data_IF_418340428583
#
_entry.id   IF_418340428583
#
_cell.length_a   1.000
_cell.length_b   1.000
_cell.length_c   1.000
_cell.angle_alpha   90.00
_cell.angle_beta   90.00
_cell.angle_gamma   90.00
#
_symmetry.space_group_name_H-M   'P 1'
#
loop_
_entity.id
_entity.type
_entity.pdbx_description
1 polymer ?
#
# COMPACT_ATOMS: atom_id res chain seq x y z
N UNK A 1 -1.23 -27.68 3.58
CA UNK A 1 -0.58 -27.36 1.93
C UNK A 1 -0.88 -25.76 1.94
N UNK A 2 0.42 -25.03 1.68
CA UNK A 2 0.02 -23.44 1.43
C UNK A 2 -0.14 -23.29 -0.06
N UNK A 3 -1.48 -22.54 -0.37
CA UNK A 3 -2.09 -22.25 -1.52
C UNK A 3 -1.05 -21.37 -1.96
N UNK A 4 0.11 -21.33 -2.92
CA UNK A 4 0.45 -19.92 -3.55
C UNK A 4 -0.44 -19.52 -4.35
N UNK A 5 -1.66 -18.54 -4.22
CA UNK A 5 -1.63 -17.30 -4.69
C UNK A 5 -1.08 -17.71 -6.29
N UNK A 6 -0.92 -18.18 -7.41
CA UNK A 6 -0.26 -17.95 -8.07
C UNK A 6 -0.30 -17.00 -9.63
N UNK A 7 -0.50 -15.93 -9.58
CA UNK A 7 -0.43 -15.20 -10.97
C UNK A 7 -1.66 -15.33 -12.15
N UNK A 8 -1.71 -16.70 -12.18
CA UNK A 8 -2.29 -17.63 -13.01
C UNK A 8 -4.53 -17.28 -12.18
N UNK A 9 -4.02 -17.23 -10.69
CA UNK A 9 -5.92 -17.26 -10.06
C UNK A 9 -6.07 -16.23 -10.00
N UNK A 10 -5.08 -15.30 -9.75
CA UNK A 10 -5.62 -13.14 -10.29
C UNK A 10 -5.51 -12.93 -11.24
N UNK A 11 -5.51 -13.78 -12.76
CA UNK A 11 -5.69 -13.35 -13.96
C UNK A 11 -6.90 -14.26 -14.62
N UNK A 12 -7.41 -15.05 -13.03
CA UNK A 12 -8.33 -15.76 -14.04
C UNK A 12 -10.02 -15.08 -14.93
N UNK A 13 -10.19 -15.85 -15.73
CA UNK A 13 -11.11 -15.10 -16.38
C UNK A 13 -12.69 -14.67 -15.84
N UNK A 14 -12.79 -15.70 -14.79
CA UNK A 14 -13.67 -15.28 -13.18
C UNK A 14 -13.60 -13.97 -12.71
N UNK A 15 -12.27 -13.15 -12.50
CA UNK A 15 -12.33 -11.97 -12.00
C UNK A 15 -12.45 -10.59 -13.31
N UNK A 16 -13.97 -10.43 -13.20
CA UNK A 16 -14.54 -9.52 -13.95
C UNK A 16 -13.56 -8.25 -14.16
N UNK A 17 -13.25 -7.43 -12.75
CA UNK A 17 -12.91 -6.14 -12.52
C UNK A 17 -12.48 -5.75 -13.24
N UNK A 18 -10.74 -6.29 -13.22
CA UNK A 18 -9.76 -5.66 -14.01
C UNK A 18 -8.84 -5.08 -13.14
N UNK A 19 -8.30 -5.22 -11.46
CA UNK A 19 -7.90 -4.10 -11.00
C UNK A 19 -6.48 -4.94 -11.22
N UNK A 20 -6.29 -5.72 -11.63
CA UNK A 20 -4.74 -6.38 -12.32
C UNK A 20 -3.85 -5.45 -12.62
N UNK A 21 -4.45 -3.81 -13.25
CA UNK A 21 -3.84 -3.40 -13.73
C UNK A 21 -3.06 -2.20 -13.12
N UNK A 22 -3.44 -2.29 -11.95
CA UNK A 22 -2.23 -1.85 -10.42
C UNK A 22 -0.65 -1.60 -10.53
N UNK A 23 0.19 -2.43 -11.50
CA UNK A 23 1.23 -2.51 -11.80
C UNK A 23 1.84 -1.37 -12.58
N UNK A 24 0.75 -1.21 -13.41
CA UNK A 24 1.16 -0.02 -14.19
C UNK A 24 0.53 1.28 -13.80
N UNK A 25 0.36 1.75 -12.59
CA UNK A 25 0.06 3.30 -11.70
C UNK A 25 1.62 4.00 -12.27
N UNK A 26 1.52 4.95 -12.33
CA UNK A 26 2.60 5.76 -12.40
C UNK A 26 3.18 6.40 -11.51
N UNK A 27 3.19 5.94 -10.37
CA UNK A 27 3.28 7.01 -9.09
C UNK A 27 4.92 7.84 -9.35
N UNK A 28 4.08 9.05 -8.68
CA UNK A 28 4.86 10.71 -9.05
C UNK A 28 5.79 10.57 -8.00
N UNK A 29 5.88 9.48 -6.58
CA UNK A 29 6.15 9.32 -5.86
C UNK A 29 6.39 8.06 -5.19
N UNK A 30 7.40 7.11 -4.87
CA UNK A 30 7.67 6.23 -4.41
C UNK A 30 8.87 6.12 -3.70
N UNK A 31 9.18 5.44 -2.22
CA UNK A 31 10.16 5.08 -1.16
C UNK A 31 10.99 4.14 -1.56
N UNK A 32 12.40 3.94 -1.33
CA UNK A 32 12.95 3.52 -1.60
C UNK A 32 12.49 1.70 -1.08
N UNK A 33 12.32 0.07 -0.88
CA UNK A 33 12.10 -0.97 -0.55
C UNK A 33 12.89 -0.88 0.85
N UNK A 34 11.87 -1.98 1.67
CA UNK A 34 12.62 -1.81 3.15
C UNK A 34 11.58 -0.54 4.20
N UNK A 35 11.75 -1.26 5.03
CA UNK A 35 11.95 -0.27 6.18
C UNK A 35 13.17 0.18 6.89
N UNK A 36 13.48 1.09 6.79
CA UNK A 36 14.45 1.90 7.72
C UNK A 36 14.00 3.14 8.59
N UNK A 37 14.90 3.47 9.39
CA UNK A 37 14.43 5.22 9.75
C UNK A 37 15.00 6.33 8.96
N UNK A 38 15.52 6.09 7.96
CA UNK A 38 15.30 7.07 7.15
C UNK A 38 14.27 7.06 6.03
N UNK A 39 13.43 5.91 5.59
CA UNK A 39 12.19 5.69 4.85
C UNK A 39 11.30 6.46 5.52
N UNK A 40 11.26 6.24 7.06
CA UNK A 40 10.16 6.48 8.33
C UNK A 40 10.12 8.13 7.79
N UNK A 41 11.42 8.82 8.56
CA UNK A 41 11.72 10.15 8.13
C UNK A 41 11.08 11.00 6.71
N UNK A 42 11.30 10.23 5.71
CA UNK A 42 11.12 10.34 4.31
C UNK A 42 9.33 10.22 3.81
N UNK A 43 8.40 9.65 4.69
CA UNK A 43 7.32 9.80 4.85
C UNK A 43 6.64 10.99 5.79
N UNK A 44 6.85 10.43 6.75
CA UNK A 44 7.15 12.11 7.43
C UNK A 44 7.01 13.51 6.20
N UNK A 45 7.98 13.65 6.24
CA UNK A 45 8.71 14.44 5.46
C UNK A 45 7.55 14.61 3.84
N UNK A 46 7.40 13.89 3.18
CA UNK A 46 6.20 13.91 2.50
C UNK A 46 5.08 14.45 2.48
N UNK A 47 4.34 14.06 3.93
CA UNK A 47 3.26 14.23 4.21
C UNK A 47 3.12 15.16 4.76
N UNK A 48 4.24 16.29 4.82
CA UNK A 48 4.54 17.62 5.56
C UNK A 48 4.32 17.53 7.15
N UNK A 49 4.68 16.45 8.04
CA UNK A 49 4.11 15.99 9.27
C UNK A 49 4.96 16.67 10.24
N UNK A 50 4.63 17.38 11.35
CA UNK A 50 5.13 18.18 12.48
C UNK A 50 6.01 17.15 13.36
N UNK A 51 7.19 17.72 13.89
CA UNK A 51 8.09 17.07 14.01
C UNK A 51 7.58 16.22 15.53
N UNK A 52 6.88 16.32 16.01
CA UNK A 52 6.80 15.43 16.88
C UNK A 52 5.65 14.06 16.80
N UNK A 53 5.65 13.85 15.36
CA UNK A 53 4.51 12.72 14.27
C UNK A 53 5.80 11.99 13.90
N UNK A 54 7.19 12.75 13.41
CA UNK A 54 8.10 12.32 13.09
C UNK A 54 8.85 11.42 14.32
N UNK A 55 9.02 12.42 15.19
CA UNK A 55 9.54 11.42 16.66
C UNK A 55 9.14 10.15 16.72
N UNK A 56 7.57 10.20 17.08
CA UNK A 56 6.61 9.32 17.64
C UNK A 56 6.99 8.20 16.33
N UNK A 57 6.68 8.60 15.02
CA UNK A 57 7.16 6.71 14.20
C UNK A 57 8.62 6.56 14.20
N UNK A 58 9.41 7.15 14.15
CA UNK A 58 11.13 6.94 14.71
C UNK A 58 10.86 5.87 15.92
N UNK A 59 10.19 6.24 17.25
CA UNK A 59 10.30 5.47 17.97
C UNK A 59 8.99 3.58 17.52
N UNK A 60 8.35 4.30 16.98
CA UNK A 60 7.28 3.35 16.73
C UNK A 60 7.74 1.86 16.14
N UNK A 61 8.82 2.72 14.95
CA UNK A 61 9.76 2.27 14.03
C UNK A 61 10.71 1.31 15.19
N UNK A 62 11.76 1.50 16.68
CA UNK A 62 12.40 1.01 16.87
C UNK A 62 11.77 0.19 17.70
N UNK A 63 10.34 0.38 18.42
CA UNK A 63 9.16 -0.68 19.22
C UNK A 63 8.73 -1.87 18.12
N UNK A 64 9.11 -1.34 16.74
CA UNK A 64 8.62 -3.04 15.97
C UNK A 64 9.61 -3.57 15.58
N UNK A 65 11.15 -3.23 15.39
CA UNK A 65 12.45 -3.72 15.64
C UNK A 65 12.33 -4.69 16.77
N UNK A 66 12.24 -4.02 18.14
CA UNK A 66 12.09 -5.27 19.08
C UNK A 66 10.92 -6.37 19.38
N UNK A 67 10.07 -6.02 18.41
CA UNK A 67 8.97 -7.27 18.72
C UNK A 67 9.53 -8.62 17.76
N UNK A 68 9.13 -9.06 18.71
CA UNK A 68 9.10 -10.77 17.50
C UNK A 68 7.52 -10.71 16.93
N UNK A 69 7.89 -11.51 15.44
CA UNK A 69 6.62 -12.19 14.62
C UNK A 69 5.64 -12.65 15.60
N UNK A 70 4.45 -11.73 15.45
CA UNK A 70 3.39 -12.34 16.28
C UNK A 70 3.11 -14.08 15.83
N UNK A 71 3.27 -14.65 17.05
CA UNK A 71 3.13 -15.94 16.71
C UNK A 71 2.12 -16.18 17.65
N UNK A 72 1.35 -17.23 17.64
CA UNK A 72 0.20 -18.11 18.33
C UNK A 72 -1.26 -18.00 17.85
N UNK A 73 -2.25 -18.40 18.57
CA UNK A 73 -3.56 -18.76 18.76
C UNK A 73 -4.31 -17.49 17.80
N UNK A 74 -3.87 -15.97 18.14
CA UNK A 74 -4.45 -14.86 17.78
C UNK A 74 -3.97 -14.45 16.24
N UNK A 75 -2.59 -14.67 16.03
CA UNK A 75 -2.05 -14.26 14.66
C UNK A 75 -2.82 -16.08 13.57
N UNK A 76 -3.76 -16.62 13.81
CA UNK A 76 -3.60 -17.55 13.14
C UNK A 76 -2.38 -18.67 12.42
N UNK A 77 -2.38 -18.51 11.11
CA UNK A 77 -1.65 -19.85 10.61
C UNK A 77 -0.38 -18.71 10.06
N UNK A 78 0.16 -17.61 10.40
CA UNK A 78 0.77 -16.16 9.91
C UNK A 78 2.00 -17.09 9.84
N UNK A 79 2.63 -18.08 11.24
CA UNK A 79 3.81 -18.30 10.83
C UNK A 79 4.21 -19.54 9.55
N UNK A 80 3.08 -19.02 9.24
CA UNK A 80 3.11 -20.38 7.63
C UNK A 80 3.71 -19.09 6.27
N UNK A 81 3.25 -18.28 6.38
CA UNK A 81 3.62 -16.86 5.40
C UNK A 81 5.14 -16.30 6.20
N UNK A 82 6.22 -16.54 5.02
CA UNK A 82 7.24 -15.69 5.06
C UNK A 82 7.11 -14.21 4.51
N UNK A 83 7.01 -13.47 5.05
CA UNK A 83 6.47 -11.86 5.30
C UNK A 83 8.06 -11.39 5.00
N UNK A 84 8.78 -10.61 3.44
CA UNK A 84 10.03 -10.16 3.38
C UNK A 84 9.62 -8.74 3.79
N UNK A 85 10.15 -8.08 4.82
CA UNK A 85 9.69 -6.76 5.03
C UNK A 85 10.77 -5.69 4.27
N UNK A 86 11.88 -6.68 4.01
CA UNK A 86 13.06 -5.29 2.91
C UNK A 86 12.11 -5.27 1.50
N UNK A 87 11.67 -6.35 0.78
CA UNK A 87 10.69 -6.28 -0.52
C UNK A 87 9.42 -5.58 -0.31
N UNK A 88 9.14 -4.95 0.72
CA UNK A 88 8.12 -3.94 0.69
C UNK A 88 8.72 -2.33 0.27
N UNK A 89 7.39 -2.07 -0.35
CA UNK A 89 7.15 -0.37 -0.44
C UNK A 89 6.41 0.14 0.30
N UNK A 90 7.16 1.14 1.36
CA UNK A 90 5.91 1.35 2.65
C UNK A 90 5.76 2.66 1.98
N UNK A 91 5.34 3.32 1.37
CA UNK A 91 5.01 4.55 0.78
C UNK A 91 4.74 5.18 -0.75
N UNK A 92 3.62 5.22 -1.20
CA UNK A 92 3.65 5.57 -2.59
C UNK A 92 2.73 6.55 -3.00
N UNK A 93 2.91 7.35 -3.51
CA UNK A 93 1.30 8.62 -3.69
C UNK A 93 1.50 8.42 -5.14
N UNK A 94 0.12 8.16 -6.06
CA UNK A 94 0.33 8.25 -7.64
C UNK A 94 -0.15 9.64 -7.88
N UNK A 95 -0.69 10.95 -6.96
CA UNK A 95 -0.51 11.65 -7.71
C UNK A 95 -0.07 13.06 -6.42
N UNK A 96 0.36 14.59 -6.93
CA UNK A 96 1.30 15.04 -6.67
C UNK A 96 -0.04 16.03 -5.97
N UNK A 97 -1.10 15.99 -6.05
CA UNK A 97 -2.13 16.77 -6.19
C UNK A 97 -3.33 15.99 -5.36
N UNK A 98 -4.22 16.14 -4.36
CA UNK A 98 -5.93 15.99 -4.24
C UNK A 98 -6.12 16.82 -5.41
N UNK A 99 -6.78 15.64 -6.38
CA UNK A 99 -7.79 16.59 -6.77
C UNK A 99 -9.09 16.78 -6.40
N UNK A 100 -8.96 17.81 -6.45
CA UNK A 100 -10.44 18.50 -6.14
C UNK A 100 -11.85 18.94 -6.79
N UNK A 101 -11.49 18.49 -8.17
CA UNK A 101 -12.78 17.89 -8.94
C UNK A 101 -12.89 16.97 -9.45
N UNK A 102 -14.30 16.33 -9.83
CA UNK A 102 -14.33 15.06 -10.78
C UNK A 102 -13.68 15.06 -11.95
N UNK A 103 -13.62 16.02 -12.75
CA UNK A 103 -13.37 16.24 -14.04
C UNK A 103 -11.74 15.87 -14.12
N UNK A 104 -10.83 16.39 -13.25
CA UNK A 104 -9.60 16.28 -13.28
C UNK A 104 -9.01 14.83 -12.86
N UNK A 105 -9.80 14.14 -12.11
CA UNK A 105 -9.73 12.34 -12.40
C UNK A 105 -9.35 11.59 -13.10
N UNK A 106 -8.78 10.95 -13.21
CA UNK A 106 -7.89 10.17 -14.32
C UNK A 106 -8.75 9.41 -14.97
N UNK A 107 -8.94 9.03 -16.03
CA UNK A 107 -10.10 8.11 -16.86
C UNK A 107 -10.19 6.51 -16.65
N UNK A 108 -8.83 6.10 -16.32
CA UNK A 108 -9.00 4.70 -15.28
C UNK A 108 -9.95 4.33 -14.14
N UNK A 109 -9.57 5.54 -13.44
CA UNK A 109 -9.97 5.66 -11.99
C UNK A 109 -11.78 5.84 -12.16
N UNK A 110 -12.02 6.83 -12.81
CA UNK A 110 -13.49 7.03 -13.58
C UNK A 110 -14.04 5.75 -14.20
N UNK A 111 -13.66 4.85 -15.03
CA UNK A 111 -14.04 3.58 -15.67
C UNK A 111 -14.15 2.33 -14.37
N UNK A 112 -12.89 2.95 -13.48
CA UNK A 112 -13.38 1.61 -12.35
C UNK A 112 -14.35 2.12 -11.35
N UNK A 113 -14.56 3.49 -10.84
CA UNK A 113 -16.27 3.81 -10.55
C UNK A 113 -17.08 3.43 -11.41
N UNK A 114 -17.52 3.14 -12.63
CA UNK A 114 -18.70 3.22 -13.81
C UNK A 114 -18.84 1.72 -13.35
N UNK A 115 -17.48 0.85 -13.60
CA UNK A 115 -17.36 -0.88 -13.65
C UNK A 115 -18.03 -1.37 -12.01
N UNK A 116 -17.92 -0.75 -11.28
CA UNK A 116 -18.30 -0.78 -9.78
C UNK A 116 -19.60 -0.22 -9.34
N UNK A 117 -20.49 0.36 -10.38
CA UNK A 117 -21.45 1.12 -10.05
C UNK A 117 -21.03 2.37 -9.49
N UNK A 118 -20.54 2.32 -9.01
CA UNK A 118 -20.53 3.97 -7.82
C UNK A 118 -20.93 5.61 -8.28
N UNK A 119 -21.76 5.63 -7.70
CA UNK A 119 -21.88 6.66 -8.15
C UNK A 119 -21.09 7.89 -8.36
N UNK A 120 -20.51 9.03 -8.75
CA UNK A 120 -20.14 9.79 -9.33
C UNK A 120 -20.36 10.95 -7.94
N UNK A 121 -18.79 11.23 -7.37
CA UNK A 121 -19.07 12.03 -6.19
C UNK A 121 -19.61 13.39 -6.45
N UNK A 122 -20.78 14.14 -5.89
CA UNK A 122 -20.96 15.34 -6.14
C UNK A 122 -20.31 16.47 -5.31
#
# INVERSE_FOLDING_TARGET
>A
MVTKITPEIANSEAYKFGFNDNDRATYTYRTEKGLSEDVVREISKAKDEPQWMTDFRVKAYHHFLERPMPTGFWGGNIQNYELDFDDIYYFARASERAEGDWSDVPSYIKDTFDKLGIPQAE
#
